data_IF_890959354294
#
_entry.id   IF_890959354294
#
_cell.length_a   1.000
_cell.length_b   1.000
_cell.length_c   1.000
_cell.angle_alpha   90.00
_cell.angle_beta   90.00
_cell.angle_gamma   90.00
#
_symmetry.space_group_name_H-M   'P 1'
#
loop_
_entity.id
_entity.type
_entity.pdbx_description
1 polymer ?
#
# COMPACT_ATOMS: atom_id res chain seq x y z
N UNK A 1 -11.48 40.34 -17.45
CA UNK A 1 -12.10 39.09 -18.33
C UNK A 1 -11.06 37.92 -18.11
N UNK A 2 -10.86 37.04 -16.77
CA UNK A 2 -9.76 36.36 -16.78
C UNK A 2 -9.94 34.93 -17.10
N UNK A 3 -9.30 34.65 -18.54
CA UNK A 3 -9.29 33.45 -19.41
C UNK A 3 -7.69 33.01 -18.97
N UNK A 4 -8.10 32.25 -17.38
CA UNK A 4 -6.94 31.18 -16.64
C UNK A 4 -7.78 30.25 -15.97
N UNK A 5 -7.89 28.89 -15.73
CA UNK A 5 -8.42 28.13 -15.29
C UNK A 5 -8.76 26.84 -15.35
N UNK A 6 -8.75 26.32 -16.60
CA UNK A 6 -9.66 24.76 -17.16
C UNK A 6 -8.19 23.77 -16.58
N UNK A 7 -6.95 24.03 -16.78
CA UNK A 7 -5.87 23.36 -16.52
C UNK A 7 -6.13 22.99 -14.60
N UNK A 8 -5.99 23.69 -13.80
CA UNK A 8 -6.12 24.11 -11.96
C UNK A 8 -6.72 22.79 -11.89
N UNK A 9 -8.91 22.96 -12.32
CA UNK A 9 -9.28 21.92 -12.03
C UNK A 9 -9.73 20.63 -12.71
N UNK A 10 -9.37 20.23 -13.37
CA UNK A 10 -8.33 18.88 -14.19
C UNK A 10 -7.45 18.37 -13.22
N UNK A 11 -6.58 19.13 -12.65
CA UNK A 11 -5.34 18.56 -11.61
C UNK A 11 -5.99 18.34 -10.73
N UNK A 12 -6.75 18.39 -10.04
CA UNK A 12 -7.99 18.09 -8.43
C UNK A 12 -8.95 17.11 -8.73
N UNK A 13 -9.29 16.98 -9.95
CA UNK A 13 -10.15 15.88 -10.21
C UNK A 13 -8.95 14.27 -10.14
N UNK A 14 -7.67 14.36 -10.99
CA UNK A 14 -7.30 13.50 -10.90
C UNK A 14 -6.46 13.22 -9.35
N UNK A 15 -6.30 14.27 -7.95
CA UNK A 15 -5.84 14.02 -6.96
C UNK A 15 -6.39 12.95 -6.23
N UNK A 16 -8.44 13.50 -5.59
CA UNK A 16 -8.76 12.48 -4.91
C UNK A 16 -8.49 11.10 -5.41
N UNK A 17 -8.40 10.33 -6.26
CA UNK A 17 -8.30 8.61 -6.91
C UNK A 17 -6.78 8.80 -6.68
N UNK A 18 -5.58 9.17 -7.08
CA UNK A 18 -4.25 8.72 -6.60
C UNK A 18 -4.30 9.13 -5.03
N UNK A 19 -4.58 9.64 -4.26
CA UNK A 19 -4.95 9.36 -2.72
C UNK A 19 -5.22 8.54 -2.23
N UNK A 20 -6.67 8.37 -2.57
CA UNK A 20 -6.94 7.42 -1.87
C UNK A 20 -6.20 5.65 -2.41
N UNK A 21 -5.63 5.42 -3.58
CA UNK A 21 -5.18 4.57 -4.05
C UNK A 21 -3.64 4.64 -2.96
N UNK A 22 -3.41 5.54 -2.84
CA UNK A 22 -2.09 5.38 -1.64
C UNK A 22 -3.04 4.92 -0.37
N UNK A 23 -3.86 5.36 0.21
CA UNK A 23 -4.11 5.37 1.58
C UNK A 23 -4.93 4.02 1.20
N UNK A 24 -5.04 3.06 0.35
CA UNK A 24 -5.09 1.93 0.29
C UNK A 24 -4.12 0.90 0.62
N UNK A 25 -3.08 1.18 -0.36
CA UNK A 25 -2.00 0.62 -0.83
C UNK A 25 -1.20 0.42 1.17
N UNK A 26 -1.30 1.40 1.29
CA UNK A 26 -0.33 2.00 3.05
C UNK A 26 -1.28 0.57 3.85
N UNK A 27 -2.99 0.89 3.63
CA UNK A 27 -3.61 0.10 4.78
C UNK A 27 -3.59 -1.55 4.28
N UNK A 28 -3.43 -1.72 3.23
CA UNK A 28 -2.66 -2.86 2.95
C UNK A 28 -1.39 -3.93 3.38
N UNK A 29 -0.68 -2.96 3.10
CA UNK A 29 0.99 -3.38 3.43
C UNK A 29 0.89 -3.35 4.84
N UNK A 30 -0.11 -2.42 5.24
CA UNK A 30 0.24 -3.13 7.01
C UNK A 30 -0.66 -3.71 7.82
N UNK A 31 -1.34 -4.22 7.12
CA UNK A 31 -2.61 -4.99 7.50
C UNK A 31 -2.08 -6.40 7.21
N UNK A 32 -1.27 -6.36 6.18
CA UNK A 32 -0.26 -7.75 5.65
C UNK A 32 0.53 -7.88 6.46
N UNK A 33 1.51 -6.84 7.06
CA UNK A 33 2.46 -6.98 7.93
C UNK A 33 2.26 -7.09 9.41
N UNK A 34 0.64 -6.47 9.64
CA UNK A 34 0.70 -7.12 11.37
C UNK A 34 -0.13 -8.62 11.21
N UNK A 35 -0.72 -9.23 10.44
CA UNK A 35 -0.67 -10.76 10.14
C UNK A 35 0.66 -10.93 9.98
N UNK A 36 1.22 -11.16 9.23
CA UNK A 36 2.38 -11.51 9.31
C UNK A 36 3.01 -11.88 10.46
N UNK A 37 3.43 -10.85 11.58
CA UNK A 37 3.65 -10.91 12.71
C UNK A 37 2.80 -11.38 13.66
N UNK A 38 1.57 -11.82 13.54
CA UNK A 38 1.06 -12.33 14.73
C UNK A 38 0.07 -11.10 15.32
N UNK A 39 -0.37 -9.80 14.98
CA UNK A 39 -0.57 -9.11 16.00
C UNK A 39 -1.99 -9.09 15.65
N UNK A 40 -2.33 -9.36 14.04
CA UNK A 40 -3.95 -9.17 13.60
C UNK A 40 -3.75 -10.41 13.45
N UNK A 41 -5.10 -11.05 14.17
CA UNK A 41 -5.67 -12.69 13.44
C UNK A 41 -4.84 -13.60 14.40
N UNK A 42 -4.48 -15.08 13.98
CA UNK A 42 -3.97 -16.38 14.69
C UNK A 42 -2.75 -15.78 14.76
N UNK A 43 -2.07 -16.02 16.14
CA UNK A 43 -0.50 -15.98 16.60
C UNK A 43 -0.23 -16.88 16.37
N UNK A 44 1.08 -17.38 15.07
CA UNK A 44 1.46 -18.62 15.65
C UNK A 44 2.36 -18.93 16.79
N UNK A 45 2.11 -20.31 16.78
CA UNK A 45 2.43 -20.74 18.12
C UNK A 45 4.02 -21.04 17.84
N UNK A 46 4.23 -21.84 16.40
CA UNK A 46 5.54 -22.50 15.59
C UNK A 46 5.94 -21.40 14.57
N UNK A 47 7.04 -21.84 14.03
CA UNK A 47 7.96 -21.13 13.35
C UNK A 47 7.22 -21.93 11.70
N UNK A 48 7.04 -22.89 11.57
CA UNK A 48 6.29 -23.16 10.58
C UNK A 48 4.91 -22.62 10.58
N UNK A 49 3.90 -22.39 10.78
CA UNK A 49 2.56 -20.94 11.13
C UNK A 49 3.04 -19.66 10.67
N UNK A 50 4.38 -19.47 11.51
CA UNK A 50 5.38 -18.09 11.18
C UNK A 50 5.31 -18.12 9.54
N UNK A 51 6.01 -18.90 8.76
CA UNK A 51 6.38 -18.98 7.58
C UNK A 51 5.80 -18.83 6.77
N UNK A 52 4.62 -19.91 7.15
CA UNK A 52 3.19 -19.96 6.35
C UNK A 52 2.38 -18.30 6.53
N UNK A 53 2.43 -17.81 7.35
CA UNK A 53 1.72 -16.56 7.80
C UNK A 53 2.41 -15.36 6.42
N UNK A 54 3.74 -15.84 6.70
CA UNK A 54 4.63 -14.41 5.49
C UNK A 54 4.42 -15.11 4.41
N UNK A 55 4.70 -16.55 3.99
CA UNK A 55 4.42 -16.94 2.87
C UNK A 55 2.65 -16.49 2.21
N UNK A 56 2.02 -16.44 2.79
CA UNK A 56 0.00 -16.06 2.52
C UNK A 56 0.09 -14.60 2.56
N UNK A 57 1.08 -13.70 3.38
CA UNK A 57 1.41 -12.53 3.03
C UNK A 57 1.66 -12.20 2.04
N UNK A 58 2.71 -12.50 1.80
CA UNK A 58 3.36 -12.25 0.37
C UNK A 58 2.63 -12.86 -0.50
N UNK A 59 1.81 -13.85 -0.83
CA UNK A 59 1.34 -13.97 -2.42
C UNK A 59 0.31 -12.59 -2.53
N UNK A 60 -0.58 -12.32 -1.24
CA UNK A 60 -1.84 -11.24 -1.14
C UNK A 60 -0.99 -10.19 -1.82
N UNK A 61 0.03 -9.89 -1.50
CA UNK A 61 0.82 -8.46 -1.58
C UNK A 61 1.20 -8.79 -3.39
N UNK A 62 1.41 -9.36 -4.24
CA UNK A 62 2.08 -9.73 -4.65
C UNK A 62 0.75 -9.67 -5.49
N UNK A 63 -0.01 -10.37 -5.22
CA UNK A 63 -1.63 -10.25 -6.04
C UNK A 63 -2.51 -9.07 -6.06
N UNK A 64 -2.63 -8.05 -4.99
CA UNK A 64 -2.66 -6.65 -5.12
C UNK A 64 -1.77 -5.56 -5.90
N UNK A 65 -0.38 -5.95 -6.09
CA UNK A 65 0.22 -5.54 -7.06
C UNK A 65 -0.04 -5.70 -8.02
N UNK A 66 0.02 -6.61 -8.86
CA UNK A 66 -0.56 -7.49 -9.80
C UNK A 66 -1.79 -6.85 -10.54
N UNK A 67 -3.00 -6.88 -9.62
CA UNK A 67 -4.32 -6.36 -10.06
C UNK A 67 -4.69 -5.31 -9.82
N UNK A 68 -3.95 -4.33 -9.29
CA UNK A 68 -3.80 -2.80 -8.82
C UNK A 68 -3.36 -2.03 -10.46
N UNK A 69 -1.83 -2.71 -10.57
CA UNK A 69 -1.20 -2.00 -11.64
C UNK A 69 -1.93 -2.61 -13.08
N UNK A 70 -2.35 -3.63 -13.38
CA UNK A 70 -3.52 -4.16 -14.32
C UNK A 70 -4.44 -3.70 -14.71
N UNK A 71 -5.52 -3.23 -13.61
CA UNK A 71 -6.42 -2.43 -13.57
C UNK A 71 -6.20 -0.56 -13.96
N UNK A 72 -4.87 -0.35 -13.44
CA UNK A 72 -4.65 0.78 -13.47
C UNK A 72 -3.51 1.53 -14.89
N UNK A 73 -3.63 0.36 -15.50
CA UNK A 73 -2.70 0.07 -16.66
C UNK A 73 -4.01 0.14 -18.10
N UNK A 74 -5.22 -0.62 -17.33
CA UNK A 74 -5.95 -0.81 -18.66
C UNK A 74 -6.81 0.35 -18.42
N UNK A 75 -7.20 1.02 -17.48
CA UNK A 75 -8.17 2.16 -17.23
C UNK A 75 -7.21 3.55 -17.70
N UNK A 76 -6.28 3.27 -18.40
CA UNK A 76 -5.47 4.87 -18.87
C UNK A 76 -5.00 5.67 -17.44
N UNK A 77 -4.45 5.29 -16.90
CA UNK A 77 -4.40 6.09 -15.76
C UNK A 77 -3.05 6.02 -14.64
N UNK A 78 -2.01 6.99 -15.73
CA UNK A 78 -0.47 6.36 -15.16
C UNK A 78 -0.17 7.46 -14.01
N UNK A 79 -1.09 8.03 -13.52
CA UNK A 79 -0.56 8.59 -12.42
C UNK A 79 -0.85 8.19 -11.32
N UNK A 80 -2.03 7.19 -11.10
CA UNK A 80 -2.78 6.52 -10.03
C UNK A 80 -1.74 4.89 -10.36
N UNK A 81 -1.09 4.56 -11.79
CA UNK A 81 -0.36 3.52 -11.77
C UNK A 81 0.84 3.73 -10.76
N UNK A 82 1.35 4.90 -11.17
CA UNK A 82 2.79 5.20 -10.71
C UNK A 82 2.82 5.00 -8.84
N UNK A 83 1.34 5.78 -8.57
CA UNK A 83 1.27 6.09 -7.29
C UNK A 83 1.21 4.73 -6.56
N UNK A 84 0.70 3.56 -7.37
CA UNK A 84 0.04 2.22 -6.31
C UNK A 84 1.68 1.89 -6.57
N UNK A 85 2.41 1.76 -7.61
CA UNK A 85 3.92 0.74 -7.84
C UNK A 85 4.77 1.29 -6.71
N UNK A 86 4.73 3.20 -6.73
CA UNK A 86 5.98 3.45 -5.61
C UNK A 86 5.12 3.49 -4.15
N UNK A 87 4.20 3.47 -3.91
CA UNK A 87 3.52 3.24 -2.66
C UNK A 87 3.84 1.73 -2.02
N UNK A 88 3.65 0.77 -2.83
CA UNK A 88 3.47 -0.84 -2.27
C UNK A 88 5.15 -0.81 -2.46
N UNK A 89 5.91 -0.26 -3.21
CA UNK A 89 7.14 -0.56 -3.02
C UNK A 89 7.55 0.05 -1.70
N UNK A 90 7.25 1.04 -1.39
CA UNK A 90 7.84 2.18 -0.57
C UNK A 90 7.49 1.84 1.06
N UNK A 91 6.11 1.28 1.24
CA UNK A 91 5.20 1.39 2.15
C UNK A 91 5.59 0.01 3.10
N UNK A 92 5.83 -0.96 2.97
CA UNK A 92 6.67 -2.10 3.52
C UNK A 92 7.78 -1.53 4.38
N UNK A 93 8.59 -0.90 3.84
CA UNK A 93 9.79 -0.40 4.06
C UNK A 93 9.57 0.49 5.07
N UNK A 94 8.83 1.43 4.68
CA UNK A 94 8.49 2.55 6.28
C UNK A 94 8.09 2.05 7.27
N UNK A 95 6.81 1.01 7.24
CA UNK A 95 5.75 0.01 8.29
C UNK A 95 6.77 -0.45 8.51
N UNK A 96 7.92 -1.13 8.33
CA UNK A 96 8.82 -1.70 8.88
C UNK A 96 9.76 -1.19 9.72
N UNK A 97 10.02 -0.19 9.44
CA UNK A 97 10.65 0.92 10.07
C UNK A 97 10.53 1.28 10.91
N UNK A 98 8.79 2.26 11.01
CA UNK A 98 8.11 2.63 12.20
C UNK A 98 7.67 1.45 13.16
N UNK A 99 7.41 0.46 12.78
CA UNK A 99 7.57 -0.94 14.01
C UNK A 99 8.80 -0.96 14.77
N UNK A 100 9.66 -1.28 14.34
CA UNK A 100 10.96 -1.09 14.62
C UNK A 100 11.57 0.33 15.64
N UNK A 101 11.23 1.22 15.19
CA UNK A 101 10.96 2.17 15.83
C UNK A 101 10.29 2.48 17.19
N UNK A 102 8.65 2.05 16.86
CA UNK A 102 8.49 1.59 17.80
C UNK A 102 8.06 0.72 19.27
N UNK A 103 8.78 -0.29 18.76
CA UNK A 103 9.85 -1.43 19.35
C UNK A 103 10.55 -0.96 19.97
N UNK A 104 11.43 0.17 19.63
CA UNK A 104 12.73 0.28 20.49
C UNK A 104 12.51 1.69 21.56
N UNK A 105 11.39 1.85 21.43
CA UNK A 105 11.04 2.98 22.30
C UNK A 105 11.45 4.20 22.62
N UNK A 106 11.47 5.17 20.98
CA UNK A 106 11.97 5.78 20.75
C UNK A 106 10.70 6.97 20.11
N UNK A 107 9.70 7.17 21.60
CA UNK A 107 8.50 7.67 21.46
C UNK A 107 8.36 8.67 22.86
#
# INVERSE_FOLDING_TARGET
>A
MSAMRPWGQAKLAGMPVTAIVVLCDVLVCALLLLASIGLIGTEPTTRAEETAAWQSAGQLYFGWLGVGATAFAVFGMPKALLAHVSTMLLSPIALFVLLLLLSSGVG
#
